data_IF_864296228829
#
_entry.id   IF_864296228829
#
_cell.length_a   1.000
_cell.length_b   1.000
_cell.length_c   1.000
_cell.angle_alpha   90.00
_cell.angle_beta   90.00
_cell.angle_gamma   90.00
#
_symmetry.space_group_name_H-M   'P 1'
#
loop_
_entity.id
_entity.type
_entity.pdbx_description
1 polymer ?
#
# COMPACT_ATOMS: atom_id res chain seq x y z
N UNK A 1 -19.19 16.69 19.68
CA UNK A 1 -17.69 16.37 20.22
C UNK A 1 -17.12 15.71 19.04
N UNK A 2 -15.49 15.80 18.59
CA UNK A 2 -15.30 15.14 17.48
C UNK A 2 -14.45 15.65 16.38
N UNK A 3 -14.37 16.73 16.08
CA UNK A 3 -13.64 17.24 14.41
C UNK A 3 -12.22 17.96 15.50
N UNK A 4 -11.58 16.75 16.49
CA UNK A 4 -10.23 16.50 16.84
C UNK A 4 -9.85 16.67 15.64
N UNK A 5 -8.73 17.01 14.96
CA UNK A 5 -7.81 16.69 13.68
C UNK A 5 -7.26 15.39 13.46
N UNK A 6 -7.84 14.65 12.16
CA UNK A 6 -6.86 13.54 11.93
C UNK A 6 -5.27 13.78 12.01
N UNK A 7 -4.65 14.66 12.19
CA UNK A 7 -3.25 15.20 12.28
C UNK A 7 -2.87 14.75 14.15
N UNK A 8 -3.90 15.24 14.88
CA UNK A 8 -4.07 14.87 16.40
C UNK A 8 -4.16 13.06 16.52
N UNK A 9 -4.83 12.93 16.13
CA UNK A 9 -5.07 10.92 16.33
C UNK A 9 -3.64 10.03 15.68
N UNK A 10 -3.31 10.58 14.63
CA UNK A 10 -2.42 9.79 13.61
C UNK A 10 -0.85 10.32 13.27
N UNK A 11 0.05 9.85 14.57
CA UNK A 11 1.73 10.35 14.74
C UNK A 11 2.00 10.17 13.15
N UNK A 12 2.45 8.94 12.81
CA UNK A 12 3.09 9.19 11.23
C UNK A 12 2.54 9.79 10.61
N UNK A 13 1.43 10.58 10.39
CA UNK A 13 0.72 11.34 9.45
C UNK A 13 1.35 12.82 10.09
N UNK A 14 1.65 13.11 11.00
CA UNK A 14 1.80 14.54 11.64
C UNK A 14 3.44 14.49 11.18
N UNK A 15 4.04 13.33 11.39
CA UNK A 15 5.49 13.30 10.87
C UNK A 15 5.67 13.52 9.54
N UNK A 16 5.23 12.94 8.75
CA UNK A 16 4.92 12.80 7.57
C UNK A 16 4.78 14.22 6.94
N UNK A 17 4.17 15.22 7.75
CA UNK A 17 4.14 16.63 7.31
C UNK A 17 4.95 17.55 7.76
N UNK A 18 5.60 16.97 8.97
CA UNK A 18 7.06 17.69 9.59
C UNK A 18 8.45 17.30 8.93
N UNK A 19 8.50 16.51 8.54
CA UNK A 19 9.59 15.69 7.71
C UNK A 19 9.44 16.35 5.88
N UNK A 20 8.02 16.71 5.81
CA UNK A 20 7.83 17.27 4.21
C UNK A 20 7.59 15.73 3.40
N UNK A 21 7.07 14.52 3.66
CA UNK A 21 6.95 13.43 2.93
C UNK A 21 5.04 13.56 2.56
N UNK A 22 4.93 12.75 1.49
CA UNK A 22 3.61 13.49 0.38
C UNK A 22 2.90 12.78 1.23
N UNK A 23 2.59 11.18 2.50
CA UNK A 23 2.13 10.51 2.86
C UNK A 23 3.08 9.68 4.05
N UNK A 24 2.19 9.16 5.00
CA UNK A 24 2.77 8.63 6.38
C UNK A 24 3.47 6.99 5.98
N UNK A 25 2.83 6.42 4.48
CA UNK A 25 3.62 5.56 4.10
C UNK A 25 4.53 5.37 3.54
N UNK A 26 5.49 6.39 3.71
CA UNK A 26 6.95 6.47 3.92
C UNK A 26 7.90 6.13 4.61
N UNK A 27 7.06 6.39 5.94
CA UNK A 27 7.75 5.65 6.90
C UNK A 27 7.52 3.91 7.23
N UNK A 28 6.63 3.06 6.28
CA UNK A 28 6.68 1.82 5.90
C UNK A 28 7.78 1.18 4.90
N UNK A 29 8.10 1.82 4.24
CA UNK A 29 9.36 1.95 3.13
C UNK A 29 10.65 1.69 4.32
N UNK A 30 10.78 3.26 4.73
CA UNK A 30 12.07 3.56 5.48
C UNK A 30 12.07 2.20 6.79
N UNK A 31 11.25 1.93 7.25
CA UNK A 31 11.36 0.84 8.32
C UNK A 31 11.34 -0.68 7.68
N UNK A 32 11.15 -0.83 6.20
CA UNK A 32 11.61 -1.78 6.04
C UNK A 32 13.00 -2.15 5.22
N UNK A 33 13.58 -0.84 4.83
CA UNK A 33 14.61 -0.74 4.80
C UNK A 33 15.99 -0.74 5.57
N UNK A 34 15.14 -0.64 7.06
CA UNK A 34 15.86 -0.52 8.58
C UNK A 34 16.44 -2.16 8.93
N UNK A 35 15.27 -2.54 8.24
CA UNK A 35 15.31 -4.23 8.92
C UNK A 35 15.82 -5.13 7.45
N UNK A 36 15.63 -4.72 6.57
CA UNK A 36 16.02 -5.47 4.99
C UNK A 36 17.64 -5.18 4.57
N UNK A 37 17.76 -4.28 4.50
CA UNK A 37 18.51 -3.11 4.07
C UNK A 37 18.69 -3.52 2.61
N UNK A 38 17.51 -2.68 2.07
CA UNK A 38 16.96 -2.17 0.44
C UNK A 38 17.47 -1.64 -0.09
N UNK A 39 18.25 -0.62 0.31
CA UNK A 39 19.00 0.91 -0.49
C UNK A 39 20.48 0.61 -1.01
N UNK A 40 21.25 -0.58 -0.12
CA UNK A 40 22.77 -0.72 -0.62
C UNK A 40 22.68 -1.65 -2.45
N UNK A 41 23.76 -0.78 -3.04
CA UNK A 41 23.96 -1.54 -4.27
C UNK A 41 22.59 -1.34 -5.58
N UNK A 42 21.65 -0.58 -5.47
CA UNK A 42 20.54 0.36 -5.97
C UNK A 42 20.34 1.50 -6.72
N UNK A 43 21.17 1.23 -8.13
CA UNK A 43 21.10 1.87 -8.92
C UNK A 43 19.64 2.11 -10.14
N UNK A 44 18.98 1.30 -9.80
CA UNK A 44 17.94 1.42 -10.84
C UNK A 44 16.80 0.69 -9.58
N UNK A 45 15.90 1.60 -9.73
CA UNK A 45 14.64 1.63 -8.54
C UNK A 45 13.04 1.45 -9.64
N UNK A 46 12.05 0.91 -9.28
CA UNK A 46 10.83 0.83 -9.75
C UNK A 46 10.25 0.90 -8.66
N UNK A 47 9.04 2.12 -8.48
CA UNK A 47 7.97 2.30 -7.95
C UNK A 47 7.08 2.10 -8.77
N UNK A 48 6.15 0.60 -8.28
CA UNK A 48 4.89 0.56 -8.89
C UNK A 48 3.58 0.94 -7.79
N UNK A 49 2.57 1.11 -8.93
CA UNK A 49 1.25 2.03 -7.82
C UNK A 49 1.96 2.71 -7.14
N UNK A 50 2.66 3.94 -7.92
CA UNK A 50 3.55 4.63 -6.44
C UNK A 50 2.79 5.79 -6.48
N UNK A 51 1.69 6.20 -6.70
CA UNK A 51 0.59 7.72 -6.43
C UNK A 51 -0.16 7.61 -4.31
N UNK A 52 0.23 8.55 -4.26
CA UNK A 52 0.96 10.02 -4.74
C UNK A 52 2.40 10.52 -4.81
N UNK A 53 3.45 9.14 -4.17
CA UNK A 53 4.98 9.37 -4.70
C UNK A 53 5.65 9.39 -3.53
N UNK A 54 4.73 8.49 -2.40
CA UNK A 54 5.86 8.74 -1.11
C UNK A 54 6.82 7.86 -1.08
N UNK A 55 6.78 6.39 -1.92
CA UNK A 55 7.90 5.68 -2.01
C UNK A 55 8.79 6.15 -2.82
N UNK A 56 8.17 6.71 -3.68
CA UNK A 56 8.95 7.66 -4.47
C UNK A 56 10.18 8.61 -4.12
N UNK A 57 9.53 9.10 -2.99
CA UNK A 57 10.18 10.12 -2.98
C UNK A 57 11.37 9.52 -1.51
N UNK A 58 10.87 8.65 -1.00
CA UNK A 58 11.96 8.05 0.09
C UNK A 58 13.27 7.33 -1.02
N UNK A 59 13.06 6.74 -1.95
CA UNK A 59 13.86 6.23 -3.50
C UNK A 59 14.68 7.00 -3.55
N UNK A 60 14.24 8.33 -3.92
CA UNK A 60 14.85 9.51 -4.67
C UNK A 60 15.62 10.27 -3.41
N UNK A 61 15.12 10.55 -1.91
CA UNK A 61 16.21 10.99 -0.88
C UNK A 61 17.31 9.78 -0.70
N UNK A 62 16.96 8.75 -0.56
CA UNK A 62 18.05 7.64 -0.26
C UNK A 62 19.36 7.45 -1.41
N UNK A 63 18.42 7.09 -2.31
CA UNK A 63 19.76 6.60 -3.67
C UNK A 63 20.57 7.86 -4.58
N UNK A 64 19.99 8.82 -4.32
CA UNK A 64 20.62 9.88 -5.05
C UNK A 64 21.50 10.50 -3.80
N UNK A 65 20.91 10.74 -2.63
CA UNK A 65 22.08 11.06 -1.72
C UNK A 65 23.68 9.95 -1.65
N UNK A 66 23.35 9.10 -2.48
CA UNK A 66 24.63 8.15 -2.64
C UNK A 66 25.06 8.48 -3.41
N UNK A 67 24.41 8.96 -4.50
CA UNK A 67 25.22 9.66 -6.16
C UNK A 67 26.52 10.36 -6.08
N UNK A 68 26.43 11.00 -5.02
CA UNK A 68 27.78 12.02 -4.63
C UNK A 68 28.61 11.28 -4.14
N UNK A 69 28.56 9.78 -3.48
CA UNK A 69 29.76 9.19 -3.07
C UNK A 69 30.34 8.07 -3.97
N UNK A 70 28.91 7.32 -4.86
CA UNK A 70 29.33 6.42 -5.93
C UNK A 70 29.66 6.92 -7.08
N UNK A 71 29.70 7.89 -7.94
CA UNK A 71 29.61 8.17 -8.83
C UNK A 71 28.82 7.78 -10.40
N UNK A 72 27.90 6.50 -10.19
CA UNK A 72 27.01 5.90 -10.66
C UNK A 72 25.55 6.61 -10.42
N UNK A 73 25.08 7.08 -11.94
CA UNK A 73 23.83 7.66 -12.01
C UNK A 73 22.31 7.07 -11.74
N UNK A 74 21.65 7.12 -10.44
CA UNK A 74 20.89 6.24 -9.61
C UNK A 74 19.52 6.90 -11.10
N UNK A 75 18.85 5.86 -11.45
CA UNK A 75 17.65 5.73 -12.28
C UNK A 75 16.16 5.11 -11.31
N UNK A 76 15.24 6.39 -11.05
CA UNK A 76 13.99 5.95 -10.70
C UNK A 76 13.22 5.95 -11.30
N UNK A 77 12.29 5.11 -11.25
CA UNK A 77 11.00 5.23 -12.31
C UNK A 77 9.91 4.98 -11.52
N UNK A 78 9.12 5.92 -11.37
CA UNK A 78 7.78 5.49 -11.04
C UNK A 78 6.54 5.35 -11.46
N UNK A 79 5.51 4.77 -11.74
CA UNK A 79 4.57 4.03 -12.41
C UNK A 79 3.20 4.18 -11.86
N UNK A 80 2.13 4.33 -12.61
CA UNK A 80 0.51 4.82 -11.07
C UNK A 80 -0.18 4.97 -12.61
N UNK A 81 -1.40 5.03 -12.53
CA UNK A 81 -2.58 4.70 -13.28
C UNK A 81 -3.16 6.64 -13.01
N UNK A 82 -2.72 6.68 -12.06
CA UNK A 82 -3.02 8.41 -11.37
C UNK A 82 -1.48 9.01 -11.72
N UNK A 83 -2.17 10.69 -12.31
CA UNK A 83 -1.16 11.70 -12.26
C UNK A 83 -0.31 11.80 -11.18
N UNK A 84 0.63 12.00 -11.00
CA UNK A 84 1.37 12.34 -9.75
C UNK A 84 1.75 13.67 -10.11
N UNK A 85 2.12 14.65 -9.20
CA UNK A 85 3.27 15.43 -9.24
C UNK A 85 4.66 15.35 -8.99
N UNK A 86 5.49 16.24 -10.03
CA UNK A 86 6.57 15.88 -10.37
C UNK A 86 7.65 15.88 -9.26
N UNK A 87 8.23 14.42 -9.29
CA UNK A 87 9.39 14.64 -7.99
C UNK A 87 10.91 14.37 -8.73
N UNK A 88 11.67 14.87 -8.00
CA UNK A 88 13.13 15.55 -8.28
C UNK A 88 13.57 14.25 -8.71
N UNK A 89 14.45 13.86 -9.42
CA UNK A 89 15.12 12.59 -9.71
C UNK A 89 14.10 11.51 -10.44
N UNK A 90 12.72 11.26 -10.43
CA UNK A 90 11.95 10.77 -10.78
C UNK A 90 11.42 10.64 -11.78
N UNK A 91 12.00 9.33 -13.16
CA UNK A 91 10.94 9.44 -14.14
C UNK A 91 9.72 9.30 -13.49
N UNK A 92 7.92 9.73 -14.29
CA UNK A 92 7.15 8.94 -13.86
C UNK A 92 6.41 8.95 -15.18
N UNK A 93 5.89 7.55 -15.24
CA UNK A 93 5.24 6.97 -16.52
C UNK A 93 3.89 6.76 -15.76
N UNK A 94 3.19 7.51 -15.93
CA UNK A 94 1.25 7.41 -16.16
C UNK A 94 0.91 6.15 -17.00
N UNK A 95 1.01 4.93 -16.45
CA UNK A 95 1.01 3.42 -17.01
C UNK A 95 -0.31 2.54 -16.20
N UNK A 96 -0.73 1.45 -17.47
CA UNK A 96 -1.13 0.54 -16.10
C UNK A 96 -0.48 -0.83 -16.21
N UNK A 97 0.33 -1.30 -15.03
CA UNK A 97 0.79 -1.90 -14.94
C UNK A 97 0.84 -3.66 -15.87
N UNK A 98 -0.22 -3.68 -15.84
CA UNK A 98 -0.70 -4.99 -16.34
C UNK A 98 -0.56 -4.87 -18.37
N UNK A 99 -0.26 -3.95 -18.76
CA UNK A 99 0.32 -4.09 -19.81
C UNK A 99 1.46 -3.69 -20.64
N UNK A 100 2.20 -4.76 -21.41
CA UNK A 100 3.46 -4.91 -21.95
C UNK A 100 3.88 -3.75 -22.31
N UNK A 101 3.15 -2.58 -23.01
CA UNK A 101 3.90 -1.26 -23.49
C UNK A 101 4.04 -0.43 -21.97
N UNK A 102 3.65 -0.50 -20.79
CA UNK A 102 4.39 0.17 -19.54
C UNK A 102 5.50 -0.66 -19.25
N UNK A 103 5.95 -1.74 -19.24
CA UNK A 103 7.06 -2.83 -18.90
C UNK A 103 7.91 -2.57 -20.07
N UNK A 104 7.82 -2.56 -21.40
CA UNK A 104 8.73 -1.36 -22.43
C UNK A 104 8.88 -0.28 -22.10
N UNK A 105 8.60 0.65 -21.47
CA UNK A 105 9.12 1.69 -21.23
C UNK A 105 9.90 2.23 -19.99
N UNK A 106 9.29 0.99 -19.10
CA UNK A 106 10.54 1.10 -18.02
C UNK A 106 11.59 0.40 -18.42
N UNK A 107 11.81 -0.60 -19.54
CA UNK A 107 12.96 -0.97 -19.92
C UNK A 107 13.87 -0.07 -21.00
N UNK A 108 12.83 0.57 -21.90
CA UNK A 108 13.73 2.39 -21.94
C UNK A 108 14.11 2.87 -21.59
N UNK A 109 13.77 2.99 -20.13
CA UNK A 109 14.51 3.97 -19.13
C UNK A 109 15.23 3.37 -18.39
N UNK A 110 15.59 2.30 -18.20
CA UNK A 110 17.08 1.58 -17.99
C UNK A 110 17.69 1.01 -18.79
N UNK A 111 17.46 1.50 -20.39
CA UNK A 111 18.79 1.69 -21.64
C UNK A 111 18.98 -0.28 -21.78
N UNK A 112 17.43 -0.94 -21.46
CA UNK A 112 17.89 -2.44 -21.62
C UNK A 112 18.44 -2.88 -20.06
N UNK A 113 18.99 -2.41 -19.23
CA UNK A 113 19.00 -2.97 -17.95
C UNK A 113 18.09 -3.23 -16.98
N UNK A 114 18.49 -4.02 -16.69
CA UNK A 114 17.48 -4.66 -15.27
C UNK A 114 17.27 -3.56 -14.32
N UNK A 115 16.25 -3.85 -13.58
CA UNK A 115 16.08 -2.53 -12.41
C UNK A 115 16.75 -3.41 -10.98
N UNK A 116 17.44 -3.17 -9.81
CA UNK A 116 17.69 -3.52 -8.60
C UNK A 116 16.65 -3.73 -7.93
N UNK A 117 15.66 -2.77 -7.47
CA UNK A 117 14.85 -2.74 -6.95
C UNK A 117 13.57 -2.82 -7.41
N UNK A 118 12.18 -3.45 -6.75
CA UNK A 118 10.87 -2.90 -7.23
C UNK A 118 10.50 -3.00 -6.37
N UNK A 119 9.39 -2.05 -5.93
CA UNK A 119 8.44 -1.15 -4.53
C UNK A 119 7.19 -1.11 -5.34
N UNK A 120 6.42 -1.69 -4.06
CA UNK A 120 5.02 -1.60 -4.74
C UNK A 120 3.99 -1.67 -2.91
N UNK A 121 3.61 -0.18 -2.89
CA UNK A 121 2.52 0.26 -1.57
C UNK A 121 0.82 0.12 -1.93
N UNK A 122 0.76 -0.41 -3.37
CA UNK A 122 -0.49 -0.28 -3.87
C UNK A 122 -1.49 -1.71 -3.12
N UNK A 123 -2.41 -0.76 -2.69
CA UNK A 123 -3.96 -1.32 -2.55
C UNK A 123 -4.88 -0.71 -3.13
N UNK A 124 -5.80 -1.72 -3.83
CA UNK A 124 -7.45 -1.55 -3.81
C UNK A 124 -7.85 -0.61 -3.02
N UNK A 125 -8.71 0.39 -3.43
CA UNK A 125 -9.98 1.05 -2.46
C UNK A 125 -10.74 -0.51 -1.09
N UNK A 126 -10.61 -0.60 -0.09
CA UNK A 126 -11.13 -1.30 0.76
C UNK A 126 -12.69 -1.53 1.29
N UNK A 127 -13.52 -2.19 0.58
CA UNK A 127 -14.22 -2.78 0.52
C UNK A 127 -15.83 -2.57 1.72
N UNK A 128 -14.74 -3.92 2.73
CA UNK A 128 -14.95 -3.86 3.86
C UNK A 128 -15.58 -5.24 3.87
N UNK A 129 -15.30 -5.41 2.29
CA UNK A 129 -15.82 -7.47 2.13
C UNK A 129 -14.45 -7.94 1.93
N UNK A 130 -13.96 -8.20 3.49
CA UNK A 130 -12.73 -9.04 3.81
C UNK A 130 -12.19 -9.80 2.65
N UNK A 131 -12.82 -11.01 2.11
CA UNK A 131 -12.62 -11.95 0.94
C UNK A 131 -12.49 -11.52 -0.48
N UNK A 132 -13.75 -10.55 -0.50
CA UNK A 132 -13.13 -9.48 -1.88
C UNK A 132 -12.03 -8.45 -2.03
N UNK A 133 -11.52 -8.41 -1.06
CA UNK A 133 -10.36 -7.05 -0.80
C UNK A 133 -9.39 -7.79 -0.52
N UNK A 134 -9.14 -9.30 0.10
CA UNK A 134 -8.50 -9.93 -0.46
C UNK A 134 -8.08 -10.77 -1.23
N UNK A 135 -9.01 -10.97 -2.33
CA UNK A 135 -8.90 -11.44 -3.62
C UNK A 135 -8.63 -10.34 -4.55
N UNK A 136 -8.66 -9.18 -4.85
CA UNK A 136 -8.30 -7.84 -5.20
C UNK A 136 -6.69 -7.69 -5.60
N UNK A 137 -6.50 -7.70 -4.01
CA UNK A 137 -5.41 -7.45 -3.53
C UNK A 137 -4.07 -9.10 -4.00
N UNK A 138 -4.50 -9.80 -4.22
CA UNK A 138 -3.94 -10.91 -4.54
C UNK A 138 -3.51 -11.24 -6.19
N UNK A 139 -4.72 -10.08 -6.50
CA UNK A 139 -4.56 -10.18 -8.43
C UNK A 139 -3.45 -9.01 -8.78
N UNK A 140 -3.55 -7.68 -7.86
CA UNK A 140 -2.78 -6.68 -7.76
C UNK A 140 -1.43 -7.23 -7.62
N UNK A 141 -0.62 -8.01 -7.08
CA UNK A 141 -0.16 -8.76 -6.49
C UNK A 141 0.39 -9.92 -7.68
N UNK A 142 -0.31 -10.52 -8.40
CA UNK A 142 0.09 -11.24 -9.41
C UNK A 142 0.17 -10.47 -10.97
N UNK A 143 -0.03 -9.47 -11.01
CA UNK A 143 -0.08 -8.13 -11.99
C UNK A 143 1.33 -7.98 -11.20
N UNK A 144 2.22 -7.27 -10.33
CA UNK A 144 3.04 -6.76 -10.15
C UNK A 144 3.96 -7.65 -10.26
N UNK A 145 3.83 -8.58 -9.89
CA UNK A 145 4.97 -9.79 -10.25
C UNK A 145 5.05 -10.08 -11.44
N UNK A 146 3.89 -10.24 -12.45
CA UNK A 146 4.35 -10.74 -13.99
C UNK A 146 5.35 -9.57 -14.40
N UNK A 147 4.48 -7.95 -13.65
CA UNK A 147 5.34 -6.98 -14.71
C UNK A 147 6.80 -6.91 -14.13
N UNK A 148 7.47 -7.58 -12.93
CA UNK A 148 8.86 -7.75 -12.30
C UNK A 148 9.64 -8.64 -13.11
N UNK A 149 8.64 -10.01 -13.57
CA UNK A 149 9.87 -10.55 -14.01
C UNK A 149 9.74 -10.13 -15.39
N UNK A 150 8.88 -9.63 -16.10
CA UNK A 150 8.99 -8.92 -17.49
C UNK A 150 10.33 -7.97 -17.67
N UNK A 151 10.61 -7.43 -16.49
CA UNK A 151 11.69 -6.40 -16.54
C UNK A 151 13.10 -6.86 -16.13
N UNK A 152 12.54 -7.98 -15.22
CA UNK A 152 13.82 -9.08 -14.68
C UNK A 152 13.92 -10.23 -15.42
N UNK A 153 14.39 -10.67 -16.64
CA UNK A 153 14.77 -12.18 -17.26
C UNK A 153 15.75 -12.82 -16.43
N UNK A 154 16.59 -12.31 -16.15
CA UNK A 154 17.71 -12.81 -15.57
C UNK A 154 18.94 -12.42 -14.17
N UNK A 155 18.62 -11.18 -13.54
CA UNK A 155 19.18 -10.56 -13.19
C UNK A 155 19.13 -11.47 -11.17
N UNK A 156 19.79 -11.80 -10.73
CA UNK A 156 20.10 -12.08 -9.69
C UNK A 156 20.01 -10.95 -8.03
N UNK A 157 19.63 -11.00 -6.93
CA UNK A 157 19.72 -9.73 -6.25
C UNK A 157 18.21 -8.66 -5.96
N UNK A 158 17.59 -8.74 -7.34
CA UNK A 158 16.10 -8.02 -7.14
C UNK A 158 15.33 -8.33 -6.23
N UNK A 159 15.05 -7.04 -4.93
CA UNK A 159 13.89 -7.46 -4.50
C UNK A 159 12.54 -6.40 -4.21
N UNK A 160 11.67 -7.47 -3.62
CA UNK A 160 10.23 -7.12 -3.96
C UNK A 160 9.05 -6.84 -3.02
N UNK A 161 8.47 -5.70 -2.51
CA UNK A 161 7.89 -5.80 -1.33
C UNK A 161 6.39 -5.30 -2.07
N UNK A 162 5.39 -5.75 -1.50
CA UNK A 162 4.39 -4.82 -1.73
C UNK A 162 3.47 -5.97 -0.79
N UNK A 163 2.27 -5.27 -0.29
CA UNK A 163 0.91 -5.43 0.76
C UNK A 163 0.10 -7.24 0.41
N UNK A 164 0.26 -7.49 1.43
CA UNK A 164 -0.78 -8.60 1.48
C UNK A 164 -0.53 -9.45 3.18
N UNK A 165 -1.76 -9.79 3.78
CA UNK A 165 -2.29 -10.52 5.08
C UNK A 165 -3.38 -10.93 4.79
N UNK A 166 -3.86 -11.84 4.29
CA UNK A 166 -5.00 -12.68 4.29
C UNK A 166 -5.33 -13.80 5.03
N UNK A 167 -6.02 -15.07 4.55
CA UNK A 167 -6.31 -15.97 5.03
C UNK A 167 -5.42 -17.25 3.64
N UNK A 168 -5.68 -17.03 2.84
CA UNK A 168 -5.34 -17.63 1.54
C UNK A 168 -3.56 -17.45 1.27
N UNK A 169 -2.98 -16.46 1.90
CA UNK A 169 -1.65 -16.14 1.80
C UNK A 169 -0.84 -16.98 1.14
N UNK A 170 -1.18 -18.28 1.77
CA UNK A 170 -0.08 -19.36 1.35
C UNK A 170 0.03 -19.90 -0.11
N UNK A 171 -0.56 -19.85 -1.25
CA UNK A 171 -0.68 -20.02 -2.78
C UNK A 171 0.35 -18.80 -2.63
N UNK A 172 0.57 -17.69 -2.89
CA UNK A 172 1.57 -16.27 -3.12
C UNK A 172 2.17 -16.90 -2.63
N UNK A 173 2.73 -17.25 -1.74
CA UNK A 173 4.15 -17.20 -1.10
C UNK A 173 4.92 -18.52 -1.13
N UNK A 174 3.88 -19.49 -1.68
CA UNK A 174 4.46 -20.98 -2.37
C UNK A 174 5.31 -20.42 -3.83
N UNK A 175 4.03 -19.53 -5.13
CA UNK A 175 4.39 -19.05 -5.63
C UNK A 175 5.72 -18.46 -5.84
N UNK A 176 5.37 -17.00 -5.25
CA UNK A 176 7.33 -16.53 -5.10
C UNK A 176 8.48 -17.34 -4.25
N UNK A 177 8.29 -17.93 -3.59
CA UNK A 177 8.95 -19.24 -2.88
C UNK A 177 9.68 -19.64 -4.49
N UNK A 178 9.67 -20.04 -5.61
CA UNK A 178 9.50 -20.67 -6.48
C UNK A 178 10.52 -19.75 -7.77
N UNK A 179 10.41 -18.49 -7.25
CA UNK A 179 11.50 -17.15 -7.99
C UNK A 179 11.89 -16.37 -6.92
N UNK A 180 12.24 -16.50 -5.81
CA UNK A 180 12.86 -16.11 -4.78
C UNK A 180 13.68 -17.06 -3.72
N UNK A 181 14.37 -17.07 -3.32
CA UNK A 181 15.15 -17.83 -2.36
C UNK A 181 14.71 -17.53 -0.59
N UNK A 182 14.60 -16.06 -0.28
CA UNK A 182 14.47 -15.22 0.60
C UNK A 182 12.88 -14.99 0.36
N UNK A 183 11.57 -15.41 1.33
CA UNK A 183 10.27 -14.81 1.30
C UNK A 183 10.13 -14.64 2.63
N UNK A 184 9.86 -13.20 3.04
CA UNK A 184 9.47 -13.19 4.27
C UNK A 184 8.49 -12.04 4.27
N UNK A 185 7.20 -12.62 5.40
CA UNK A 185 6.23 -11.51 5.70
C UNK A 185 6.37 -10.82 6.61
N UNK A 186 6.57 -9.01 6.67
CA UNK A 186 6.99 -8.02 7.20
C UNK A 186 5.68 -6.93 7.48
N UNK A 187 5.55 -6.59 8.53
CA UNK A 187 4.57 -5.79 9.17
C UNK A 187 5.25 -4.50 9.84
N UNK A 188 5.65 -3.39 9.47
CA UNK A 188 6.35 -2.06 9.87
C UNK A 188 5.27 -1.75 10.63
N UNK A 189 5.96 -1.11 11.69
CA UNK A 189 5.01 0.04 12.76
C UNK A 189 4.44 1.16 12.44
N UNK A 190 4.96 1.57 11.29
CA UNK A 190 4.21 2.59 11.23
C UNK A 190 2.48 2.31 10.23
N UNK A 191 2.57 1.03 10.00
CA UNK A 191 1.06 -0.20 9.48
C UNK A 191 0.81 0.28 10.93
N UNK A 192 -0.97 0.07 10.69
CA UNK A 192 -1.33 -0.04 11.37
C UNK A 192 -2.14 -1.67 12.07
N UNK A 193 -2.03 -1.51 13.80
CA UNK A 193 -2.36 -3.19 13.97
C UNK A 193 -3.60 -3.72 13.82
N UNK A 194 -4.56 -2.50 13.91
CA UNK A 194 -5.89 -2.85 13.27
C UNK A 194 -6.10 -3.00 11.38
N UNK A 195 -5.29 -2.91 10.93
CA UNK A 195 -5.10 -3.06 8.98
C UNK A 195 -4.73 -4.69 8.98
N UNK A 196 -5.48 -5.22 8.26
CA UNK A 196 -4.67 -6.71 7.69
C UNK A 196 -3.70 -6.54 6.68
N UNK A 197 -2.81 -4.81 6.24
CA UNK A 197 -1.93 -4.69 6.06
C UNK A 197 -0.30 -5.56 7.03
N UNK A 198 0.17 -6.05 5.88
CA UNK A 198 1.86 -6.32 6.07
C UNK A 198 2.33 -6.21 4.09
N UNK A 199 3.97 -6.39 4.67
CA UNK A 199 4.51 -6.31 3.09
C UNK A 199 5.28 -7.86 2.97
N UNK A 200 5.22 -8.32 1.96
CA UNK A 200 6.04 -9.33 1.57
C UNK A 200 7.39 -9.02 0.48
N UNK A 201 8.23 -9.28 1.54
CA UNK A 201 9.49 -9.09 1.13
C UNK A 201 10.21 -10.40 0.70
N UNK A 202 10.60 -9.87 -0.51
CA UNK A 202 11.30 -11.35 -1.40
C UNK A 202 12.93 -10.53 -1.83
N UNK A 203 13.87 -11.68 -1.94
CA UNK A 203 15.28 -11.13 -1.62
C UNK A 203 15.36 -12.23 -2.62
N UNK A 204 16.78 -11.90 -2.99
CA UNK A 204 17.60 -12.93 -4.12
C UNK A 204 16.90 -14.08 -5.17
N UNK A 205 16.27 -12.77 -5.95
CA UNK A 205 15.49 -13.10 -7.01
C UNK A 205 16.44 -14.47 -7.88
N UNK A 206 15.75 -15.82 -7.96
CA UNK A 206 16.31 -16.77 -8.39
C UNK A 206 14.84 -17.59 -9.53
N UNK A 207 14.97 -17.32 -10.77
CA UNK A 207 14.11 -18.19 -11.39
C UNK A 207 14.43 -19.21 -12.05
N UNK A 208 13.88 -20.28 -12.31
CA UNK A 208 13.83 -21.68 -12.74
C UNK A 208 14.68 -21.51 -14.17
N UNK A 209 15.36 -22.57 -14.43
CA UNK A 209 16.00 -22.47 -15.81
C UNK A 209 14.83 -22.65 -16.92
N UNK A 210 15.26 -21.68 -18.07
CA UNK A 210 14.28 -21.67 -19.00
C UNK A 210 12.83 -20.78 -18.82
N UNK A 211 12.66 -20.06 -17.70
CA UNK A 211 11.36 -19.78 -17.69
C UNK A 211 11.65 -18.61 -18.35
N UNK A 212 10.33 -18.26 -19.37
CA UNK A 212 10.06 -16.78 -19.99
C UNK A 212 9.58 -16.07 -19.40
N UNK A 213 8.94 -14.79 -19.04
CA UNK A 213 8.37 -13.81 -18.35
C UNK A 213 7.07 -14.19 -19.59
N UNK A 214 5.76 -13.99 -18.86
CA UNK A 214 4.62 -13.67 -19.83
C UNK A 214 3.75 -13.14 -18.75
N UNK A 215 3.22 -11.46 -19.16
CA UNK A 215 2.08 -10.57 -18.84
C UNK A 215 0.76 -11.34 -19.04
N UNK A 216 0.53 -12.36 -20.03
CA UNK A 216 -0.98 -12.87 -20.29
C UNK A 216 -0.88 -13.93 -19.46
N UNK A 217 -0.27 -14.53 -19.11
CA UNK A 217 -1.00 -15.36 -17.59
C UNK A 217 0.28 -15.33 -16.21
N UNK A 218 -0.23 -14.59 -15.27
CA UNK A 218 0.28 -14.06 -14.07
C UNK A 218 -0.09 -15.37 -13.11
N UNK A 219 -1.11 -15.98 -13.01
CA UNK A 219 -1.31 -17.19 -12.51
C UNK A 219 -0.44 -18.20 -12.39
N UNK A 220 0.97 -18.67 -12.00
CA UNK A 220 1.61 -19.47 -12.07
C UNK A 220 1.54 -21.22 -11.71
N UNK A 221 0.04 -21.50 -11.04
CA UNK A 221 -0.38 -22.90 -11.39
C UNK A 221 -1.84 -22.63 -11.22
N UNK A 222 -2.32 -23.48 -12.35
CA UNK A 222 -3.69 -24.09 -12.02
C UNK A 222 -4.34 -25.01 -10.94
N UNK A 223 -2.83 -26.00 -10.21
CA UNK A 223 -3.49 -27.12 -9.58
C UNK A 223 -2.68 -26.60 -7.64
N UNK A 224 -3.33 -25.12 -7.50
CA UNK A 224 -3.29 -25.18 -5.86
C UNK A 224 -4.99 -26.10 -5.47
N UNK A 225 -4.06 -27.34 -4.69
CA UNK A 225 -5.19 -28.14 -4.18
C UNK A 225 -5.28 -26.91 -2.61
N UNK A 226 -6.68 -26.69 -2.28
CA UNK A 226 -7.52 -26.22 -1.34
C UNK A 226 -7.03 -26.74 0.31
N UNK A 227 -6.63 -28.56 -0.13
CA UNK A 227 -6.29 -28.94 1.31
C UNK A 227 -4.85 -28.73 1.92
N UNK A 228 -3.68 -27.83 0.93
CA UNK A 228 -2.90 -27.17 1.44
C UNK A 228 -2.44 -26.22 2.20
N UNK A 229 -3.90 -25.62 2.35
CA UNK A 229 -3.93 -24.57 3.58
C UNK A 229 -4.86 -25.31 5.22
N UNK A 230 -4.56 -26.54 5.26
CA UNK A 230 -5.16 -27.47 5.87
C UNK A 230 -4.24 -28.23 6.64
N UNK A 231 -2.82 -28.16 5.92
CA UNK A 231 -1.35 -28.98 6.42
C UNK A 231 -1.21 -28.49 7.61
N UNK A 232 -1.06 -29.22 8.52
CA UNK A 232 -0.41 -28.89 10.14
C UNK A 232 0.73 -28.91 10.26
N UNK A 233 1.95 -28.52 11.79
CA UNK A 233 3.30 -29.03 11.71
C UNK A 233 4.08 -28.93 10.80
N UNK A 234 5.08 -30.21 10.29
CA UNK A 234 6.03 -29.74 9.79
C UNK A 234 5.97 -29.59 8.40
N UNK A 235 4.72 -30.31 8.09
CA UNK A 235 4.25 -30.43 6.41
C UNK A 235 3.48 -29.02 5.82
N UNK A 236 3.48 -27.90 6.74
CA UNK A 236 2.71 -26.67 6.63
C UNK A 236 4.25 -25.84 6.51
N UNK A 237 4.64 -25.21 4.86
CA UNK A 237 5.00 -23.89 4.75
C UNK A 237 4.67 -22.62 5.13
N UNK A 238 5.83 -21.72 6.26
CA UNK A 238 5.03 -21.20 7.22
C UNK A 238 6.23 -20.01 6.69
N UNK A 239 5.57 -19.00 5.79
CA UNK A 239 6.62 -18.13 5.57
C UNK A 239 7.19 -16.95 6.92
N UNK A 240 8.03 -16.52 7.02
CA UNK A 240 8.55 -15.92 8.46
C UNK A 240 7.98 -14.60 8.59
N UNK A 241 7.42 -14.59 9.73
CA UNK A 241 6.34 -12.51 9.78
C UNK A 241 7.51 -12.36 11.07
N UNK A 242 7.81 -11.04 9.95
CA UNK A 242 9.18 -10.50 10.97
C UNK A 242 8.03 -8.78 11.40
N UNK A 243 8.25 -8.46 12.71
CA UNK A 243 7.81 -6.60 12.77
C UNK A 243 8.83 -5.99 12.36
N UNK A 244 8.75 -5.16 11.65
CA UNK A 244 9.71 -4.25 11.05
C UNK A 244 9.78 -2.88 12.21
N UNK A 245 10.52 -2.27 12.68
CA UNK A 245 11.08 -1.06 12.81
C UNK A 245 11.27 -0.95 14.39
N UNK A 246 11.70 0.20 15.34
CA UNK A 246 12.29 0.29 16.60
C UNK A 246 11.28 -0.32 17.42
N UNK A 247 11.76 -0.91 18.62
CA UNK A 247 10.76 -0.94 19.74
C UNK A 247 10.30 -0.21 20.58
N UNK A 248 11.62 0.97 20.54
CA UNK A 248 10.96 2.78 21.11
C UNK A 248 10.36 3.50 20.11
N UNK A 249 9.77 3.04 19.13
CA UNK A 249 8.65 3.61 17.77
C UNK A 249 7.31 4.28 18.63
N UNK A 250 6.86 4.79 17.84
CA UNK A 250 5.54 4.83 17.76
C UNK A 250 4.93 4.06 17.76
N UNK A 251 3.40 3.83 18.37
CA UNK A 251 2.36 2.52 18.40
C UNK A 251 1.90 3.84 17.28
N UNK A 252 1.63 3.31 16.29
CA UNK A 252 0.16 3.26 15.01
C UNK A 252 -0.71 3.70 15.61
N UNK A 253 -1.18 3.05 16.61
CA UNK A 253 -2.65 3.03 16.86
C UNK A 253 -3.15 3.71 18.19
N UNK A 254 -2.14 4.30 18.90
CA UNK A 254 -2.07 4.92 19.91
C UNK A 254 -1.97 6.71 19.58
N UNK A 255 -2.81 7.53 20.36
CA UNK A 255 -2.59 8.87 20.28
C UNK A 255 -1.36 9.19 20.86
N UNK A 256 -0.63 10.42 20.83
CA UNK A 256 0.69 10.86 21.60
C UNK A 256 0.62 12.04 22.01
N UNK A 257 0.60 13.37 22.79
CA UNK A 257 0.40 14.60 22.96
C UNK A 257 1.58 15.42 21.68
N UNK A 258 1.16 16.47 21.65
CA UNK A 258 1.49 17.44 21.23
C UNK A 258 3.28 17.62 21.75
N UNK A 259 4.50 16.95 21.19
CA UNK A 259 5.93 17.87 21.36
C UNK A 259 6.25 19.17 21.12
N UNK A 260 5.62 19.47 21.82
CA UNK A 260 5.98 21.59 21.30
C UNK A 260 7.11 21.84 22.43
N UNK A 261 7.96 22.76 21.42
CA UNK A 261 8.87 23.12 22.48
C UNK A 261 7.96 24.43 23.07
N UNK A 262 8.51 24.23 24.28
CA UNK A 262 8.13 25.51 25.53
C UNK A 262 8.07 26.84 25.00
N UNK A 263 6.55 27.37 25.02
CA UNK A 263 5.67 28.21 24.39
C UNK A 263 5.27 28.64 23.17
N UNK A 264 5.48 27.40 22.31
CA UNK A 264 5.43 27.07 20.81
C UNK A 264 3.92 26.84 20.55
N UNK A 265 2.76 27.57 19.85
CA UNK A 265 1.75 26.77 19.50
C UNK A 265 1.69 25.60 18.57
N UNK A 266 0.86 24.70 18.71
CA UNK A 266 0.73 23.75 17.11
C UNK A 266 -0.02 24.90 15.73
N UNK A 267 1.39 24.78 15.43
CA UNK A 267 1.47 25.09 13.75
C UNK A 267 0.82 24.05 12.73
N UNK A 268 -0.71 23.62 12.15
CA UNK A 268 -1.09 22.74 11.24
C UNK A 268 -0.28 23.53 9.94
N UNK A 269 0.86 22.27 9.93
CA UNK A 269 1.32 22.23 8.08
C UNK A 269 0.18 21.12 7.00
N UNK A 270 -0.18 22.28 5.76
CA UNK A 270 -0.40 21.03 4.66
C UNK A 270 0.47 20.08 3.84
N UNK A 271 -0.42 18.88 3.73
CA UNK A 271 0.00 18.49 2.81
C UNK A 271 1.16 18.91 2.11
N UNK A 272 1.89 17.76 2.04
CA UNK A 272 3.50 18.84 1.02
C UNK A 272 2.99 18.86 -0.23
N UNK A 273 2.15 17.80 -0.91
CA UNK A 273 2.24 17.94 -2.39
C UNK A 273 -0.02 16.81 -2.07
N UNK A 274 -0.63 17.46 -2.03
CA UNK A 274 -2.07 16.66 -2.35
C UNK A 274 -2.22 15.90 -3.82
N UNK A 275 -2.92 15.03 -4.22
CA UNK A 275 -3.55 14.59 -5.22
C UNK A 275 -3.44 15.12 -6.25
N UNK A 276 -3.21 15.02 -7.24
CA UNK A 276 -3.40 16.12 -8.55
C UNK A 276 -5.25 15.28 -9.05
N UNK A 277 -5.79 14.36 -8.71
CA UNK A 277 -6.80 13.65 -8.90
C UNK A 277 -7.31 12.92 -7.65
N UNK A 278 -7.92 13.35 -6.72
CA UNK A 278 -8.37 12.33 -5.50
C UNK A 278 -9.20 11.40 -6.22
N UNK A 279 -9.00 10.11 -5.59
CA UNK A 279 -10.62 9.38 -5.81
C UNK A 279 -11.08 9.60 -5.52
N UNK A 280 -11.67 9.99 -4.26
CA UNK A 280 -12.75 11.06 -4.26
C UNK A 280 -13.49 12.40 -4.50
N UNK A 281 -12.87 12.47 -6.22
CA UNK A 281 -13.12 13.72 -6.79
C UNK A 281 -14.93 13.43 -6.93
N UNK A 282 -15.38 12.71 -7.54
CA UNK A 282 -16.61 12.37 -7.94
C UNK A 282 -17.38 12.57 -6.50
N UNK A 283 -17.13 11.82 -5.52
CA UNK A 283 -17.80 11.95 -4.74
C UNK A 283 -18.42 13.61 -4.11
N UNK A 284 -17.02 14.16 -3.93
CA UNK A 284 -16.95 15.41 -3.97
C UNK A 284 -17.62 16.28 -4.79
N UNK A 285 -17.42 16.23 -5.71
CA UNK A 285 -18.50 16.71 -7.03
C UNK A 285 -20.11 16.74 -6.73
N UNK A 286 -20.42 15.64 -6.84
CA UNK A 286 -21.48 14.87 -6.57
C UNK A 286 -22.42 15.41 -4.69
N UNK A 287 -21.40 15.57 -3.91
CA UNK A 287 -22.00 16.57 -2.95
C UNK A 287 -22.05 17.78 -2.95
N UNK A 288 -21.35 18.19 -3.49
CA UNK A 288 -21.37 20.22 -3.54
C UNK A 288 -22.25 20.36 -4.57
N UNK A 289 -22.59 19.82 -5.77
CA UNK A 289 -24.28 19.33 -6.21
C UNK A 289 -25.21 18.93 -5.72
N UNK A 290 -25.00 18.82 -4.82
CA UNK A 290 -26.55 17.81 -3.76
C UNK A 290 -27.16 16.33 -4.56
N UNK A 291 -26.10 15.74 -5.33
CA UNK A 291 -25.95 14.82 -6.46
C UNK A 291 -26.74 13.54 -5.49
N UNK A 292 -25.58 13.63 -4.38
CA UNK A 292 -25.76 12.53 -3.43
C UNK A 292 -27.02 11.64 -3.24
N UNK A 293 -27.63 10.35 -3.26
CA UNK A 293 -28.77 10.30 -2.02
C UNK A 293 -28.72 10.07 -1.28
N UNK A 294 -30.02 10.97 -0.55
CA UNK A 294 -30.65 11.34 0.59
C UNK A 294 -31.41 9.90 0.89
N UNK A 295 -31.45 9.35 2.17
CA UNK A 295 -32.11 8.75 2.83
C UNK A 295 -33.57 9.43 2.87
N UNK A 296 -34.50 8.90 2.24
CA UNK A 296 -35.91 9.34 2.91
C UNK A 296 -36.19 9.48 4.16
N UNK A 297 -36.68 11.17 4.43
CA UNK A 297 -36.93 10.85 6.07
C UNK A 297 -37.98 9.70 6.32
N UNK A 298 -38.26 9.35 7.46
CA UNK A 298 -39.09 7.93 7.79
C UNK A 298 -40.81 9.09 7.35
N UNK A 299 -41.57 8.87 6.39
CA UNK A 299 -42.93 9.21 6.48
C UNK A 299 -43.16 9.49 8.03
N UNK A 300 -43.41 10.49 8.54
CA UNK A 300 -44.33 10.73 9.65
C UNK A 300 -45.80 10.76 9.52
N UNK A 301 -46.07 8.84 9.69
CA UNK A 301 -47.66 8.23 9.53
C UNK A 301 -47.85 9.40 11.31
N UNK A 302 -49.46 9.95 10.88
CA UNK A 302 -49.69 10.85 11.66
C UNK A 302 -50.44 9.87 13.00
N UNK A 303 -49.58 10.17 14.06
CA UNK A 303 -50.20 9.30 15.46
C UNK A 303 -51.48 9.64 15.54
N UNK A 304 -52.47 9.11 15.31
CA UNK A 304 -54.31 8.50 16.09
C UNK A 304 -54.08 9.24 17.64
N UNK A 305 -53.56 10.29 18.49
CA UNK A 305 -53.69 10.11 20.19
C UNK A 305 -55.43 10.58 19.81
N UNK A 306 -55.94 9.48 20.68
CA UNK A 306 -57.58 9.73 20.96
C UNK A 306 -57.63 9.50 22.48
N UNK A 307 -57.73 10.89 22.98
CA UNK A 307 -57.79 11.36 23.98
C UNK A 307 -59.38 12.03 23.83
N UNK A 308 -60.68 11.97 25.07
CA UNK A 308 -60.42 10.98 26.30
C UNK A 308 -62.18 11.76 26.69
N UNK A 309 -62.53 10.35 27.83
CA UNK A 309 -63.36 10.20 28.90
C UNK A 309 -65.44 10.38 28.61
N UNK A 310 -65.98 9.63 29.29
CA UNK A 310 -66.52 9.16 30.45
C UNK A 310 -66.80 8.32 30.69
N UNK A 311 -67.49 7.94 31.77
CA UNK A 311 -68.03 7.32 32.58
C UNK A 311 -69.52 6.95 32.75
N UNK A 312 -70.57 6.05 32.66
CA UNK A 312 -71.33 5.45 33.52
C UNK A 312 -71.59 4.48 33.76
N UNK A 313 -72.16 4.11 35.54
CA UNK A 313 -72.35 3.32 36.23
C UNK A 313 -74.14 3.37 36.12
N UNK A 314 -74.77 1.89 35.99
CA UNK A 314 -75.60 1.73 36.44
C UNK A 314 -75.45 0.60 37.13
N UNK A 315 -76.03 1.12 39.07
CA UNK A 315 -76.55 0.03 39.72
C UNK A 315 -77.46 -0.40 39.41
N UNK A 316 -77.50 -1.92 39.77
CA UNK A 316 -78.27 -2.96 40.40
C UNK A 316 -77.27 -4.34 40.82
#
# INVERSE_FOLDING_TARGET
MGRSSKDKRDIYYRLAKEEGWRARSAFKLLQLDHEFNLFPGVTRAVDLCAAPGSWSQVLSRKLRGREEEQGERVKIVAVDLQAMAPLPGVTQIQGDITKVSTAQEIIRHFEGQPADLVVCDGAPDVTGLHDVDEYIQAQLLLAVSALFFSIHPLVCGVRLTAIFRGKDVTLLYSQLKIFFTGVTCAKPRSSRNSSIEAFVVCQNYSPPEGYVPNMSNPLLDHSYDVDFNQLEGPNRVIVPFLACGDLSAFDSDRTYPLQLDAGKQYRYTPPTQPPIRPPYEQACHLRKNNLLSREDAPSSRPSQCGDEAQPQAESV
#
